data_IF_790767368579
#
_entry.id   IF_790767368579
#
_cell.length_a   1.000
_cell.length_b   1.000
_cell.length_c   1.000
_cell.angle_alpha   90.00
_cell.angle_beta   90.00
_cell.angle_gamma   90.00
#
_symmetry.space_group_name_H-M   'P 1'
#
loop_
_entity.id
_entity.type
_entity.pdbx_description
1 polymer ?
#
# COMPACT_ATOMS: atom_id res chain seq x y z
N UNK A 1 -15.87 -21.62 -35.65
CA UNK A 1 -14.17 -21.52 -36.41
C UNK A 1 -13.96 -20.38 -34.88
N UNK A 2 -13.36 -20.64 -33.69
CA UNK A 2 -12.86 -20.13 -32.51
C UNK A 2 -11.61 -20.04 -32.58
N UNK A 3 -11.25 -18.73 -32.73
CA UNK A 3 -9.41 -18.61 -32.81
C UNK A 3 -8.68 -18.25 -31.65
N UNK A 4 -8.52 -19.53 -31.11
CA UNK A 4 -7.48 -19.45 -29.61
C UNK A 4 -6.43 -18.72 -30.41
N UNK A 5 -6.19 -16.92 -29.54
CA UNK A 5 -4.82 -16.31 -29.09
C UNK A 5 -3.92 -16.99 -28.06
N UNK A 6 -2.99 -18.03 -28.63
CA UNK A 6 -2.35 -18.62 -27.66
C UNK A 6 -0.71 -17.39 -27.49
N UNK A 7 -1.10 -16.60 -26.28
CA UNK A 7 -0.25 -15.65 -25.75
C UNK A 7 0.78 -15.97 -25.82
N UNK A 8 1.97 -16.23 -27.23
CA UNK A 8 3.15 -16.11 -26.71
C UNK A 8 4.45 -15.34 -25.51
N UNK A 9 4.83 -16.30 -25.25
CA UNK A 9 5.75 -15.45 -24.13
C UNK A 9 6.62 -14.63 -24.59
N UNK A 10 6.84 -13.60 -23.58
CA UNK A 10 7.79 -12.37 -24.40
C UNK A 10 8.99 -12.16 -23.12
N UNK A 11 10.32 -12.61 -23.79
CA UNK A 11 11.36 -12.87 -23.00
C UNK A 11 12.27 -11.64 -22.95
N UNK A 12 11.73 -10.83 -23.52
CA UNK A 12 11.98 -9.41 -22.98
C UNK A 12 11.35 -8.52 -21.89
N UNK A 13 10.57 -9.16 -21.50
CA UNK A 13 9.30 -8.30 -20.94
C UNK A 13 10.29 -7.97 -18.85
N UNK A 14 10.32 -7.02 -18.61
CA UNK A 14 10.22 -6.58 -17.00
C UNK A 14 9.40 -7.60 -16.22
N UNK A 15 9.45 -8.20 -15.29
CA UNK A 15 8.67 -9.26 -14.23
C UNK A 15 7.82 -8.58 -14.04
N UNK A 16 7.63 -6.91 -13.48
CA UNK A 16 6.53 -6.48 -12.51
C UNK A 16 6.31 -5.25 -13.20
N UNK A 17 5.91 -5.10 -14.85
CA UNK A 17 5.53 -4.24 -15.26
C UNK A 17 4.07 -4.43 -15.44
N UNK A 18 2.72 -3.53 -15.50
CA UNK A 18 1.50 -3.69 -15.57
C UNK A 18 1.27 -3.74 -16.67
N UNK A 19 0.48 -4.24 -17.45
CA UNK A 19 -0.27 -3.77 -18.92
C UNK A 19 -1.80 -3.00 -18.20
N UNK A 20 -2.02 -1.48 -18.79
CA UNK A 20 -3.55 -0.84 -18.75
C UNK A 20 -4.19 -1.94 -20.07
N UNK A 21 -5.03 -2.73 -19.61
CA UNK A 21 -5.91 -3.24 -19.28
C UNK A 21 -7.48 -1.76 -19.36
N UNK A 22 -8.49 -2.01 -20.10
CA UNK A 22 -9.82 -1.47 -20.20
C UNK A 22 -10.29 -1.05 -18.50
N UNK A 23 -9.94 -2.62 -17.91
CA UNK A 23 -10.04 -2.68 -16.19
C UNK A 23 -9.71 -3.34 -15.48
N UNK A 24 -8.50 -2.40 -15.26
CA UNK A 24 -7.04 -2.70 -14.43
C UNK A 24 -5.80 -3.06 -14.82
N UNK A 25 -4.66 -3.57 -13.45
CA UNK A 25 -3.46 -3.45 -14.10
C UNK A 25 -3.31 -5.14 -14.01
N UNK A 26 -2.92 -5.73 -14.82
CA UNK A 26 -2.09 -7.17 -14.70
C UNK A 26 -0.60 -7.59 -14.34
N UNK A 27 -0.55 -7.91 -13.30
CA UNK A 27 1.31 -8.25 -12.62
C UNK A 27 1.36 -9.16 -12.71
N UNK A 28 2.38 -10.04 -13.22
CA UNK A 28 3.11 -11.35 -13.68
C UNK A 28 3.75 -11.84 -12.69
N UNK A 29 4.05 -12.60 -11.73
CA UNK A 29 5.30 -13.23 -11.25
C UNK A 29 5.50 -14.51 -11.37
N UNK A 30 6.77 -15.48 -11.60
CA UNK A 30 7.03 -16.47 -12.07
C UNK A 30 8.16 -16.33 -11.24
N UNK A 31 8.01 -17.89 -10.02
CA UNK A 31 8.26 -18.78 -9.41
C UNK A 31 8.83 -20.10 -9.82
N UNK A 32 10.14 -20.35 -10.10
CA UNK A 32 11.26 -21.54 -10.25
C UNK A 32 11.56 -21.76 -9.16
N UNK A 33 10.53 -22.87 -8.45
CA UNK A 33 10.78 -23.91 -7.06
C UNK A 33 11.26 -25.04 -7.50
N UNK A 34 12.17 -25.81 -6.43
CA UNK A 34 12.88 -26.77 -6.13
C UNK A 34 11.75 -27.30 -4.96
N UNK A 35 10.72 -28.11 -5.25
CA UNK A 35 9.92 -28.94 -4.13
C UNK A 35 10.71 -29.71 -2.95
N UNK A 36 10.70 -29.18 -2.10
CA UNK A 36 11.54 -29.99 -0.84
C UNK A 36 10.69 -29.92 0.45
N UNK A 37 10.61 -30.91 1.18
CA UNK A 37 10.36 -31.63 2.12
C UNK A 37 11.31 -30.86 3.62
N UNK A 38 10.42 -30.34 4.44
CA UNK A 38 11.02 -29.69 5.93
C UNK A 38 10.41 -31.13 6.89
N UNK A 39 11.30 -31.29 7.80
CA UNK A 39 11.12 -31.79 8.91
C UNK A 39 10.81 -30.64 9.90
N UNK A 40 9.08 -31.03 10.18
CA UNK A 40 8.70 -30.33 11.24
C UNK A 40 8.38 -31.27 12.25
N UNK A 41 8.94 -31.00 13.47
CA UNK A 41 9.62 -32.56 14.73
C UNK A 41 9.45 -33.71 14.10
N UNK A 42 8.65 -34.54 14.17
CA UNK A 42 8.59 -36.61 13.59
C UNK A 42 7.79 -36.35 11.93
N UNK A 43 7.45 -35.26 11.64
CA UNK A 43 7.24 -35.54 10.27
C UNK A 43 7.64 -34.82 9.05
N UNK A 44 7.84 -34.96 8.34
CA UNK A 44 8.50 -34.36 6.64
C UNK A 44 6.87 -33.79 5.77
N UNK A 45 6.91 -32.24 5.81
CA UNK A 45 5.85 -31.50 5.17
C UNK A 45 6.39 -30.89 3.85
N UNK A 46 5.58 -30.80 3.00
CA UNK A 46 5.97 -29.64 2.06
C UNK A 46 5.96 -28.49 2.65
N UNK A 47 7.14 -27.38 2.12
CA UNK A 47 7.17 -25.98 2.91
C UNK A 47 7.98 -25.46 1.76
N UNK A 48 7.79 -24.87 1.43
CA UNK A 48 8.25 -23.71 0.08
C UNK A 48 7.86 -22.30 0.06
N UNK A 49 8.90 -21.44 0.19
CA UNK A 49 8.15 -19.85 0.12
C UNK A 49 8.81 -19.16 -1.10
N UNK A 50 8.53 -18.57 -1.87
CA UNK A 50 9.06 -17.65 -2.67
C UNK A 50 9.91 -16.63 -2.38
N UNK A 51 10.81 -16.28 -2.79
CA UNK A 51 11.19 -14.85 -2.53
C UNK A 51 10.02 -13.68 -2.92
N UNK A 52 10.19 -12.84 -1.46
CA UNK A 52 9.31 -11.53 -1.70
C UNK A 52 9.44 -10.47 -3.28
N UNK A 53 8.24 -10.74 -3.71
CA UNK A 53 8.24 -9.86 -4.98
C UNK A 53 7.16 -8.79 -5.11
N UNK A 54 6.98 -8.05 -5.42
CA UNK A 54 6.06 -6.56 -5.93
C UNK A 54 5.64 -6.64 -7.55
N UNK A 55 4.42 -5.75 -6.73
CA UNK A 55 3.48 -5.08 -8.18
C UNK A 55 3.67 -3.88 -7.58
N UNK A 56 4.09 -2.61 -8.57
CA UNK A 56 4.44 -1.51 -8.68
C UNK A 56 4.14 -1.30 -9.84
N UNK A 57 3.41 0.23 -9.42
CA UNK A 57 2.78 1.39 -10.48
C UNK A 57 2.66 2.49 -9.51
N UNK A 58 2.51 3.67 -10.77
CA UNK A 58 2.92 5.04 -10.60
C UNK A 58 3.32 4.86 -8.97
N UNK A 59 4.50 4.63 -8.09
CA UNK A 59 4.74 5.14 -7.41
C UNK A 59 4.52 4.63 -6.22
N UNK A 60 3.76 3.59 -5.98
CA UNK A 60 3.35 2.78 -5.14
C UNK A 60 3.00 1.52 -5.20
N UNK A 61 3.95 0.56 -4.26
CA UNK A 61 4.07 -0.96 -4.62
C UNK A 61 3.36 -1.54 -3.65
N UNK A 62 2.73 -3.02 -3.55
CA UNK A 62 2.57 -4.05 -2.73
C UNK A 62 3.64 -4.84 -2.91
N UNK A 63 4.13 -5.37 -1.65
CA UNK A 63 5.18 -6.57 -1.33
C UNK A 63 4.12 -8.59 -1.81
N UNK A 64 4.47 -8.68 -1.96
CA UNK A 64 3.74 -10.01 -1.95
C UNK A 64 4.67 -11.51 -1.93
N UNK A 65 4.39 -12.34 -1.20
CA UNK A 65 5.39 -14.07 -1.47
C UNK A 65 4.22 -15.47 -2.01
N UNK A 66 4.63 -15.62 -2.28
CA UNK A 66 3.82 -17.40 -2.73
C UNK A 66 4.31 -18.48 -1.71
N UNK A 67 3.42 -19.43 -1.15
CA UNK A 67 3.71 -20.32 -0.27
C UNK A 67 3.30 -21.51 -0.85
N UNK A 68 4.13 -22.46 -0.93
CA UNK A 68 3.42 -24.13 -1.37
C UNK A 68 4.22 -24.74 0.03
N UNK A 69 2.90 -25.52 0.44
CA UNK A 69 2.36 -25.97 1.54
C UNK A 69 1.54 -27.11 1.62
N UNK A 70 1.49 -28.21 2.61
CA UNK A 70 0.26 -29.05 3.24
C UNK A 70 -0.31 -28.28 4.04
N UNK A 71 -1.71 -27.86 3.51
CA UNK A 71 -2.94 -27.73 4.35
C UNK A 71 -3.47 -28.10 5.82
N UNK A 72 -2.65 -28.89 6.32
CA UNK A 72 -2.85 -29.47 7.55
C UNK A 72 -1.40 -28.44 8.45
N UNK A 73 -1.16 -27.25 8.26
CA UNK A 73 -0.31 -26.62 8.62
C UNK A 73 -0.36 -25.20 8.72
N UNK A 74 -1.82 -24.77 8.11
CA UNK A 74 -2.72 -23.72 8.63
C UNK A 74 -3.31 -23.58 9.77
N UNK A 75 -3.13 -23.09 10.26
CA UNK A 75 -3.77 -22.39 11.68
C UNK A 75 -5.04 -22.88 12.21
N UNK A 76 -6.16 -22.31 10.98
CA UNK A 76 -7.56 -22.46 10.71
C UNK A 76 -8.05 -23.12 10.12
N UNK A 77 -7.28 -24.50 9.77
CA UNK A 77 -8.16 -25.43 9.01
C UNK A 77 -8.98 -26.60 10.00
N UNK A 78 -9.92 -26.48 10.60
CA UNK A 78 -10.95 -27.08 11.55
C UNK A 78 -11.69 -28.70 10.90
N UNK A 79 -11.48 -28.40 9.30
CA UNK A 79 -11.71 -29.47 8.48
C UNK A 79 -10.52 -30.70 8.59
N UNK A 80 -10.40 -31.76 9.57
CA UNK A 80 -9.33 -32.81 8.71
C UNK A 80 -9.44 -33.36 8.03
N UNK A 81 -10.27 -32.97 6.84
CA UNK A 81 -10.71 -34.18 5.50
C UNK A 81 -9.70 -33.52 4.18
N UNK A 82 -9.36 -32.18 4.79
CA UNK A 82 -8.38 -31.72 3.36
C UNK A 82 -6.90 -31.56 4.04
N UNK A 83 -6.35 -33.11 3.62
CA UNK A 83 -4.83 -33.23 3.83
C UNK A 83 -4.51 -32.89 1.77
N UNK A 84 -4.07 -31.97 1.62
CA UNK A 84 -3.81 -31.51 0.08
C UNK A 84 -2.23 -30.69 0.37
N UNK A 85 -1.81 -30.85 -0.68
CA UNK A 85 -0.33 -29.85 -0.95
C UNK A 85 -1.08 -28.54 -1.83
N UNK A 86 -1.05 -27.61 -1.06
CA UNK A 86 -1.58 -25.84 -1.97
C UNK A 86 -0.90 -25.17 -2.03
N UNK A 87 -0.89 -23.86 -2.78
CA UNK A 87 -0.25 -22.73 -3.45
C UNK A 87 -0.99 -21.57 -2.84
N UNK A 88 -0.57 -20.68 -2.38
CA UNK A 88 -1.06 -19.46 -1.46
C UNK A 88 -0.16 -18.25 -1.79
N UNK A 89 -1.04 -17.21 -1.93
CA UNK A 89 -0.39 -15.86 -2.04
C UNK A 89 -0.50 -14.78 -0.82
N UNK A 90 0.31 -14.37 -0.50
CA UNK A 90 0.29 -13.87 0.98
C UNK A 90 0.59 -12.10 0.33
N UNK A 91 -0.29 -11.51 1.07
CA UNK A 91 -0.12 -10.06 0.81
C UNK A 91 1.08 -9.77 2.38
N UNK A 92 2.30 -9.15 1.64
CA UNK A 92 3.41 -9.05 2.77
C UNK A 92 3.37 -7.74 3.12
N UNK A 93 3.36 -7.02 2.65
CA UNK A 93 3.56 -5.54 2.99
C UNK A 93 3.02 -4.44 1.75
N UNK A 94 2.48 -3.19 2.07
CA UNK A 94 2.48 -2.16 1.29
C UNK A 94 1.56 -1.34 1.99
N UNK A 95 0.91 -0.34 1.13
CA UNK A 95 0.09 1.41 1.86
C UNK A 95 -0.56 1.21 2.74
N UNK A 96 -1.37 -0.12 2.43
CA UNK A 96 -2.72 0.04 3.48
C UNK A 96 -2.63 -1.44 4.02
N UNK A 97 -3.50 -1.87 4.95
CA UNK A 97 -3.62 -2.89 5.76
C UNK A 97 -4.51 -3.47 5.32
N UNK A 98 -5.57 -3.22 4.81
CA UNK A 98 -6.29 -3.98 3.82
C UNK A 98 -6.42 -2.77 2.44
N UNK A 99 -6.68 -4.82 1.47
CA UNK A 99 -6.55 -4.39 -0.42
C UNK A 99 -7.53 -5.57 -0.26
N UNK A 100 -8.36 -4.71 -1.87
CA UNK A 100 -9.08 -5.50 -2.54
C UNK A 100 -8.35 -5.56 -4.01
N UNK A 101 -7.89 -6.75 -4.74
CA UNK A 101 -7.79 -7.25 -5.72
C UNK A 101 -8.95 -7.46 -6.68
N UNK A 102 -8.72 -7.21 -7.85
CA UNK A 102 -9.34 -7.64 -8.99
C UNK A 102 -9.95 -9.33 -9.22
N UNK A 103 -8.25 -10.12 -9.27
CA UNK A 103 -8.24 -11.01 -9.63
C UNK A 103 -7.21 -11.67 -9.23
N UNK A 104 -6.84 -13.08 -8.63
CA UNK A 104 -5.62 -13.70 -8.76
C UNK A 104 -5.69 -15.00 -9.52
N UNK A 105 -4.97 -15.21 -10.39
CA UNK A 105 -4.64 -16.77 -11.28
C UNK A 105 -3.29 -17.20 -11.20
N UNK A 106 -3.00 -18.79 -10.71
CA UNK A 106 -2.40 -19.29 -10.48
C UNK A 106 -1.96 -20.48 -11.81
N UNK A 107 -0.53 -20.45 -12.25
CA UNK A 107 -0.67 -21.54 -13.55
C UNK A 107 0.47 -22.02 -12.76
N UNK A 108 0.39 -23.42 -12.85
CA UNK A 108 1.95 -24.83 -12.77
C UNK A 108 2.29 -24.79 -14.08
N UNK A 109 3.57 -25.55 -14.02
CA UNK A 109 4.59 -26.22 -15.36
C UNK A 109 5.47 -26.77 -15.25
N UNK A 110 5.35 -28.24 -15.69
CA UNK A 110 6.17 -29.35 -14.75
C UNK A 110 7.96 -28.91 -15.48
N UNK A 111 8.82 -29.78 -15.07
CA UNK A 111 9.93 -29.66 -15.47
C UNK A 111 10.12 -29.59 -16.62
N UNK A 112 9.40 -29.98 -17.67
CA UNK A 112 9.76 -30.13 -19.33
C UNK A 112 9.09 -28.95 -20.08
N UNK A 113 8.34 -27.80 -19.40
CA UNK A 113 7.69 -26.53 -19.49
C UNK A 113 6.36 -27.32 -20.00
N UNK A 114 5.61 -27.72 -19.63
CA UNK A 114 4.20 -28.14 -20.51
C UNK A 114 3.40 -27.81 -19.05
N UNK A 115 2.16 -27.25 -19.23
CA UNK A 115 1.38 -26.51 -17.84
C UNK A 115 0.46 -27.96 -17.70
N UNK A 116 0.48 -27.57 -16.67
CA UNK A 116 0.11 -28.88 -15.73
C UNK A 116 -1.35 -28.58 -15.22
N UNK A 117 -1.37 -27.54 -14.66
CA UNK A 117 -2.64 -26.50 -14.21
C UNK A 117 -2.47 -25.07 -14.75
N UNK A 118 -3.82 -24.64 -15.07
CA UNK A 118 -3.54 -23.13 -15.71
C UNK A 118 -4.94 -22.68 -15.01
N UNK A 119 -4.89 -21.45 -14.85
CA UNK A 119 -5.71 -20.51 -14.33
C UNK A 119 -6.61 -21.05 -12.81
N UNK A 120 -5.94 -21.63 -11.92
CA UNK A 120 -6.38 -21.76 -10.65
C UNK A 120 -6.54 -20.41 -10.35
N UNK A 121 -7.69 -20.61 -9.67
CA UNK A 121 -8.34 -18.88 -9.27
C UNK A 121 -8.21 -19.37 -7.29
N UNK A 122 -7.82 -17.23 -7.19
CA UNK A 122 -7.39 -17.96 -5.62
C UNK A 122 -9.23 -16.64 -5.84
N UNK A 123 -10.27 -16.97 -4.68
CA UNK A 123 -11.58 -17.05 -4.97
C UNK A 123 -11.56 -15.13 -4.23
N UNK A 124 -10.78 -15.33 -3.08
CA UNK A 124 -10.42 -14.15 -2.02
C UNK A 124 -9.84 -12.91 -3.11
N UNK A 125 -10.56 -11.65 -2.72
CA UNK A 125 -10.33 -10.56 -3.73
C UNK A 125 -9.87 -9.47 -2.39
N UNK A 126 -10.00 -9.72 -1.20
CA UNK A 126 -9.42 -8.86 0.18
C UNK A 126 -8.71 -9.53 0.69
N UNK A 127 -8.01 -8.81 0.77
CA UNK A 127 -6.39 -9.01 1.76
C UNK A 127 -5.60 -8.13 2.68
N UNK A 128 -5.64 -9.16 4.07
CA UNK A 128 -5.10 -7.94 4.86
C UNK A 128 -3.72 -7.64 5.06
N UNK A 129 -2.75 -7.38 5.49
CA UNK A 129 -1.47 -7.30 5.86
C UNK A 129 -1.18 -8.24 6.30
N UNK A 130 -0.32 -9.11 5.82
CA UNK A 130 0.13 -10.17 7.22
C UNK A 130 -0.72 -12.03 6.43
N UNK A 131 -1.94 -11.51 5.84
CA UNK A 131 -2.32 -12.91 5.60
C UNK A 131 -2.11 -13.43 4.04
N UNK A 132 -2.83 -14.62 3.73
CA UNK A 132 -2.69 -15.15 2.65
C UNK A 132 -3.45 -16.13 2.14
N UNK A 133 -4.23 -15.98 1.02
CA UNK A 133 -5.15 -17.18 0.42
C UNK A 133 -4.39 -18.07 -0.44
N UNK A 134 -5.24 -19.62 -0.25
CA UNK A 134 -5.27 -19.87 -0.95
C UNK A 134 -5.87 -20.39 -2.13
N UNK A 135 -5.32 -21.41 -3.39
CA UNK A 135 -6.45 -21.29 -4.45
C UNK A 135 -6.88 -22.35 -4.48
N UNK A 136 -8.33 -21.91 -4.89
CA UNK A 136 -9.63 -22.85 -4.71
C UNK A 136 -9.52 -23.80 -5.84
N UNK A 137 -9.48 -24.97 -5.14
CA UNK A 137 -10.05 -26.16 -5.93
C UNK A 137 -10.90 -26.77 -5.48
N UNK A 138 -11.28 -28.51 -7.10
CA UNK A 138 -12.16 -29.42 -5.81
C UNK A 138 -11.74 -30.31 -5.63
N UNK A 139 -11.97 -31.59 -4.72
CA UNK A 139 -11.52 -32.45 -4.31
C UNK A 139 -10.58 -33.13 -4.73
N UNK A 140 -11.07 -33.43 -6.30
CA UNK A 140 -10.20 -34.15 -7.54
C UNK A 140 -9.14 -33.34 -7.45
N UNK A 141 -9.31 -31.99 -7.95
CA UNK A 141 -8.01 -30.97 -8.49
C UNK A 141 -7.35 -31.16 -7.57
N UNK A 142 -7.36 -30.77 -5.53
CA UNK A 142 -6.53 -31.08 -4.75
C UNK A 142 -5.54 -32.18 -4.69
N UNK A 143 -6.44 -33.61 -5.10
CA UNK A 143 -5.93 -34.67 -5.01
C UNK A 143 -4.91 -35.02 -6.28
N UNK A 144 -4.83 -34.06 -7.18
CA UNK A 144 -4.10 -34.19 -8.60
C UNK A 144 -3.21 -33.36 -8.59
N UNK A 145 -3.01 -32.41 -7.58
CA UNK A 145 -2.44 -31.39 -7.20
C UNK A 145 -1.26 -31.54 -5.98
N UNK A 146 -2.02 -32.61 -5.41
CA UNK A 146 -1.14 -32.60 -4.33
C UNK A 146 -0.18 -34.27 -4.57
N UNK A 147 -0.84 -35.41 -5.70
CA UNK A 147 0.30 -36.56 -5.74
C UNK A 147 0.77 -35.68 -7.20
N UNK A 148 0.87 -34.21 -7.77
CA UNK A 148 1.65 -33.88 -8.85
C UNK A 148 3.22 -33.31 -8.08
N UNK A 149 3.30 -32.88 -7.16
CA UNK A 149 3.59 -32.16 -5.97
C UNK A 149 5.00 -33.21 -5.26
N UNK A 150 4.07 -34.01 -4.76
CA UNK A 150 5.08 -35.41 -4.18
C UNK A 150 5.80 -36.38 -4.76
N UNK A 151 4.95 -36.68 -6.61
CA UNK A 151 6.11 -37.05 -7.26
C UNK A 151 6.99 -36.26 -7.65
N UNK A 152 6.74 -34.75 -8.14
CA UNK A 152 7.95 -33.57 -8.03
C UNK A 152 9.07 -33.43 -6.78
N UNK A 153 8.79 -34.01 -5.76
CA UNK A 153 10.01 -33.77 -4.85
C UNK A 153 11.36 -34.10 -5.20
N UNK A 154 12.14 -32.94 -4.87
CA UNK A 154 13.84 -32.81 -5.54
C UNK A 154 13.59 -31.97 -6.88
N UNK A 155 12.48 -32.37 -7.81
CA UNK A 155 12.33 -31.48 -8.74
C UNK A 155 12.32 -30.09 -8.46
N UNK A 156 12.69 -29.53 -10.23
CA UNK A 156 12.34 -27.76 -10.39
C UNK A 156 11.21 -27.92 -11.05
N UNK A 157 9.63 -27.48 -10.53
CA UNK A 157 8.96 -26.65 -11.09
C UNK A 157 8.81 -25.41 -11.08
N UNK A 158 8.13 -24.49 -12.26
CA UNK A 158 7.68 -23.13 -12.32
C UNK A 158 6.38 -22.88 -11.72
N UNK A 159 6.05 -22.12 -10.82
CA UNK A 159 4.78 -21.81 -10.99
C UNK A 159 4.66 -20.17 -11.02
N UNK A 160 3.67 -19.81 -11.78
CA UNK A 160 3.37 -18.30 -11.99
C UNK A 160 2.20 -18.04 -11.31
N UNK A 161 2.25 -16.56 -11.17
CA UNK A 161 0.83 -16.02 -10.53
C UNK A 161 0.62 -14.78 -11.46
N UNK A 162 -0.81 -14.57 -12.05
CA UNK A 162 -1.23 -13.18 -11.93
C UNK A 162 -2.03 -12.42 -11.56
N UNK A 163 -1.32 -11.68 -10.95
CA UNK A 163 -2.38 -10.28 -9.99
C UNK A 163 -2.96 -9.34 -10.90
N UNK A 164 -4.59 -9.07 -10.88
CA UNK A 164 -4.93 -8.26 -11.59
C UNK A 164 -5.73 -7.18 -10.24
N UNK A 165 -5.75 -5.90 -10.58
CA UNK A 165 -5.41 -4.88 -9.59
C UNK A 165 -5.66 -3.49 -10.38
N UNK A 166 -7.01 -2.84 -9.68
CA UNK A 166 -7.31 -1.52 -10.16
C UNK A 166 -6.52 -0.92 -10.23
N UNK A 167 -6.13 -0.16 -11.17
CA UNK A 167 -5.32 1.36 -11.22
C UNK A 167 -5.04 2.21 -10.21
N UNK A 168 -6.57 2.66 -9.51
CA UNK A 168 -6.43 3.82 -8.75
C UNK A 168 -6.02 3.35 -7.23
N UNK A 169 -5.62 1.87 -6.80
CA UNK A 169 -4.94 1.53 -5.96
C UNK A 169 -3.45 1.87 -6.11
N UNK A 170 -2.65 2.77 -7.23
CA UNK A 170 -1.83 2.96 -7.57
C UNK A 170 -1.72 4.73 -7.63
N UNK A 171 -2.65 5.10 -6.90
CA UNK A 171 -2.98 6.61 -6.73
C UNK A 171 -2.18 6.65 -4.78
N UNK A 172 -1.17 7.39 -5.00
CA UNK A 172 -0.44 7.53 -4.08
C UNK A 172 -1.73 8.69 -3.13
N UNK A 173 -2.17 9.37 -3.57
CA UNK A 173 -3.46 10.50 -2.66
C UNK A 173 -4.76 9.73 -2.48
N UNK A 174 -4.45 8.42 -2.88
CA UNK A 174 -5.81 7.96 -1.87
C UNK A 174 -5.69 7.28 -0.81
N UNK A 175 -3.81 6.93 0.09
CA UNK A 175 -3.20 6.66 1.03
C UNK A 175 -3.34 8.09 2.16
N UNK A 176 -3.59 8.98 1.36
CA UNK A 176 -3.77 10.28 2.45
C UNK A 176 -4.90 10.78 2.85
N UNK A 177 -5.60 11.68 4.02
CA UNK A 177 -6.54 11.55 4.22
C UNK A 177 -7.41 12.66 3.12
N UNK A 178 -8.84 12.44 2.58
CA UNK A 178 -9.53 12.90 2.06
C UNK A 178 -10.01 14.27 2.61
N UNK A 179 -9.62 15.67 1.60
CA UNK A 179 -9.84 16.77 1.88
C UNK A 179 -10.10 17.44 0.83
N UNK A 180 -11.22 16.97 -0.28
CA UNK A 180 -11.59 17.39 -1.29
C UNK A 180 -13.36 17.44 -1.02
N UNK A 181 -13.44 16.62 0.04
CA UNK A 181 -15.24 16.29 0.26
C UNK A 181 -15.39 16.98 1.39
N UNK A 182 -14.87 17.98 2.01
CA UNK A 182 -14.76 18.85 2.66
C UNK A 182 -16.06 19.82 2.86
N UNK A 183 -17.02 19.88 3.82
CA UNK A 183 -18.03 21.37 4.61
C UNK A 183 -17.58 22.98 4.08
N UNK A 184 -17.37 23.59 3.40
CA UNK A 184 -17.13 24.08 3.21
C UNK A 184 -17.63 25.42 4.81
N UNK A 185 -17.98 24.71 5.58
CA UNK A 185 -18.57 25.48 6.84
C UNK A 185 -17.20 24.85 7.54
N UNK A 186 -16.57 23.83 7.59
CA UNK A 186 -15.44 23.54 8.59
C UNK A 186 -14.34 24.21 7.77
N UNK A 187 -14.13 24.25 6.44
CA UNK A 187 -13.22 24.85 6.38
C UNK A 187 -13.48 26.79 6.30
N UNK A 188 -14.55 27.23 6.50
CA UNK A 188 -14.87 28.59 6.61
C UNK A 188 -14.52 28.75 8.31
N UNK A 189 -14.59 27.81 9.25
CA UNK A 189 -13.81 28.23 10.47
C UNK A 189 -12.53 27.72 10.92
N UNK A 190 -12.18 26.77 9.90
CA UNK A 190 -10.68 26.67 10.13
C UNK A 190 -9.76 27.91 9.96
N UNK A 191 -10.48 28.95 8.83
CA UNK A 191 -9.71 30.09 8.70
C UNK A 191 -9.91 31.55 9.05
N UNK A 192 -11.20 31.03 9.45
CA UNK A 192 -12.15 31.98 10.99
C UNK A 192 -10.83 32.22 11.98
N UNK A 193 -10.65 31.01 12.45
CA UNK A 193 -9.75 30.49 13.63
C UNK A 193 -8.29 31.05 13.49
N UNK A 194 -8.16 31.06 12.40
CA UNK A 194 -6.66 31.54 12.50
C UNK A 194 -6.72 32.88 11.82
N UNK A 195 -7.64 33.35 11.53
CA UNK A 195 -7.24 35.02 11.57
C UNK A 195 -8.00 35.37 13.41
N UNK A 196 -8.24 34.81 13.55
CA UNK A 196 -9.08 35.20 14.85
C UNK A 196 -7.63 35.40 15.66
N UNK A 197 -6.31 34.40 15.63
CA UNK A 197 -5.53 34.42 16.26
C UNK A 197 -4.18 35.56 15.91
N UNK A 198 -4.33 35.95 14.49
CA UNK A 198 -3.77 36.85 13.92
C UNK A 198 -4.08 38.21 14.65
N UNK A 199 -5.21 38.12 14.93
CA UNK A 199 -5.73 39.75 14.80
C UNK A 199 -5.84 40.00 16.75
N UNK A 200 -5.17 38.77 17.66
CA UNK A 200 -5.17 38.51 19.00
C UNK A 200 -6.46 38.37 19.78
N UNK A 201 -7.60 38.15 18.36
CA UNK A 201 -9.03 37.94 19.19
C UNK A 201 -8.75 36.62 20.33
N UNK A 202 -8.38 35.73 19.31
CA UNK A 202 -7.99 34.50 20.70
C UNK A 202 -6.64 34.03 20.50
N UNK A 203 -6.82 34.00 22.28
CA UNK A 203 -5.27 33.92 22.87
C UNK A 203 -5.13 32.27 22.50
N UNK A 204 -4.13 31.77 22.23
CA UNK A 204 -3.21 30.57 22.19
C UNK A 204 -2.38 30.42 23.34
N UNK A 205 -3.04 29.72 24.54
CA UNK A 205 -2.60 29.45 25.80
C UNK A 205 -1.07 28.97 25.80
N UNK A 206 0.46 29.59 26.16
CA UNK A 206 1.33 29.73 26.31
C UNK A 206 2.40 29.50 24.88
N UNK A 207 1.80 30.67 24.18
CA UNK A 207 2.44 31.27 22.99
C UNK A 207 3.21 31.68 23.20
N UNK A 208 3.47 32.68 23.76
CA UNK A 208 4.25 33.47 24.32
C UNK A 208 5.42 33.20 24.52
N UNK A 209 5.08 31.34 25.50
CA UNK A 209 6.53 30.95 25.89
C UNK A 209 7.24 30.34 24.75
N UNK A 210 7.10 30.17 23.49
CA UNK A 210 7.44 30.01 22.77
C UNK A 210 7.92 31.32 21.51
N UNK A 211 7.08 31.79 21.55
CA UNK A 211 7.35 32.83 20.48
C UNK A 211 8.78 32.97 20.54
N UNK A 212 9.54 32.95 21.40
CA UNK A 212 10.99 33.95 21.41
C UNK A 212 12.07 32.99 21.38
N UNK A 213 11.52 31.23 20.95
CA UNK A 213 12.10 29.96 20.71
C UNK A 213 12.92 30.00 19.23
N UNK A 214 13.88 29.69 18.97
CA UNK A 214 14.82 29.69 17.34
C UNK A 214 13.57 29.16 16.83
N UNK A 215 13.11 27.95 17.09
CA UNK A 215 12.18 26.85 16.48
C UNK A 215 10.77 27.33 16.84
N UNK A 216 10.46 27.45 15.10
CA UNK A 216 9.23 27.87 14.69
C UNK A 216 8.43 26.36 14.24
N UNK A 217 8.56 25.51 14.59
CA UNK A 217 7.82 24.32 14.64
C UNK A 217 7.00 23.87 16.43
N UNK A 218 7.89 24.83 17.41
CA UNK A 218 7.42 24.73 18.87
C UNK A 218 6.08 25.87 18.88
N UNK A 219 6.08 26.69 17.92
CA UNK A 219 4.92 27.43 17.98
C UNK A 219 4.00 27.09 16.64
N UNK A 220 4.23 26.63 15.83
CA UNK A 220 3.12 25.86 14.76
C UNK A 220 2.46 24.41 15.52
N UNK A 221 3.31 23.84 16.19
CA UNK A 221 2.37 23.24 17.30
C UNK A 221 1.38 23.62 18.11
N UNK A 222 1.95 24.88 18.83
CA UNK A 222 1.08 24.77 19.81
C UNK A 222 -0.43 25.83 19.38
N UNK A 223 -0.35 26.48 18.18
CA UNK A 223 -1.36 26.86 17.15
C UNK A 223 -2.01 26.05 16.66
N UNK A 224 -1.47 25.20 15.95
CA UNK A 224 -2.07 23.94 15.36
C UNK A 224 -3.12 22.62 16.21
N UNK A 225 -2.55 22.26 17.94
CA UNK A 225 -2.95 21.91 18.85
C UNK A 225 -4.07 22.44 19.09
N UNK A 226 -3.85 23.84 19.54
CA UNK A 226 -4.92 24.44 19.94
C UNK A 226 -6.14 24.87 18.68
N UNK A 227 -6.09 25.06 17.86
CA UNK A 227 -6.54 25.29 16.77
C UNK A 227 -7.80 23.75 16.26
N UNK A 228 -7.00 23.11 16.60
CA UNK A 228 -7.93 21.60 15.93
C UNK A 228 -9.50 21.59 17.07
N UNK A 229 -8.88 21.87 18.87
CA UNK A 229 -9.70 21.94 19.76
C UNK A 229 -10.77 22.75 19.90
N UNK A 230 -10.64 24.31 19.00
CA UNK A 230 -11.20 25.44 19.06
C UNK A 230 -12.35 25.28 18.09
N UNK A 231 -11.80 25.01 17.01
CA UNK A 231 -12.52 24.33 15.57
C UNK A 231 -13.96 23.44 15.63
N UNK A 232 -13.11 22.18 17.09
CA UNK A 232 -14.04 21.11 17.25
C UNK A 232 -15.21 21.82 17.64
N UNK A 233 -14.64 22.63 18.46
CA UNK A 233 -15.81 23.08 19.60
C UNK A 233 -16.67 23.91 19.12
N UNK A 234 -16.26 25.14 18.35
CA UNK A 234 -17.09 26.15 17.06
C UNK A 234 -18.14 25.05 16.53
N UNK A 235 -18.06 23.81 15.98
CA UNK A 235 -18.68 23.35 15.39
C UNK A 235 -19.72 22.34 16.35
N UNK A 236 -19.46 22.29 17.07
CA UNK A 236 -20.41 21.62 18.42
C UNK A 236 -21.13 20.40 17.31
N UNK A 237 -19.50 19.59 17.68
CA UNK A 237 -19.69 17.94 16.84
C UNK A 237 -20.68 17.65 15.52
N UNK A 238 -20.72 18.73 14.80
CA UNK A 238 -21.14 18.86 12.92
C UNK A 238 -20.16 18.08 12.44
N UNK A 239 -18.64 17.89 12.72
CA UNK A 239 -17.48 17.52 12.03
C UNK A 239 -16.90 16.28 13.31
N UNK A 240 -16.53 15.09 12.88
CA UNK A 240 -16.10 14.42 13.47
C UNK A 240 -14.52 15.02 13.64
N UNK A 241 -13.47 14.84 14.97
CA UNK A 241 -12.04 15.31 15.08
C UNK A 241 -11.15 14.81 14.22
N UNK A 242 -11.42 13.65 13.91
CA UNK A 242 -10.47 13.23 12.27
C UNK A 242 -10.87 14.32 11.63
N UNK A 243 -11.73 14.50 11.15
CA UNK A 243 -12.12 15.54 9.97
C UNK A 243 -11.47 16.45 10.20
N UNK A 244 -11.95 17.12 11.06
CA UNK A 244 -11.47 18.39 11.84
C UNK A 244 -9.83 18.69 11.53
N UNK A 245 -8.96 17.69 12.39
CA UNK A 245 -8.02 17.60 12.23
C UNK A 245 -6.90 17.39 10.60
N UNK A 246 -7.61 16.87 9.92
CA UNK A 246 -7.76 16.75 8.62
C UNK A 246 -7.41 18.02 7.62
N UNK A 247 -8.73 18.87 7.58
CA UNK A 247 -9.09 19.93 7.04
C UNK A 247 -8.34 21.11 7.95
N UNK A 248 -8.17 21.00 8.98
CA UNK A 248 -7.41 22.12 9.75
C UNK A 248 -5.67 22.02 9.04
N UNK A 249 -4.84 20.75 9.40
CA UNK A 249 -3.74 20.48 8.82
C UNK A 249 -3.67 20.78 7.16
N UNK A 250 -4.47 20.75 6.21
CA UNK A 250 -4.65 21.44 5.12
C UNK A 250 -4.59 22.98 4.69
N UNK A 251 -5.61 23.52 5.54
CA UNK A 251 -5.94 25.19 5.50
C UNK A 251 -4.91 25.41 6.52
N UNK A 252 -4.01 25.26 7.30
CA UNK A 252 -2.65 25.74 8.12
C UNK A 252 -1.61 25.23 7.50
N UNK A 253 -1.37 24.88 6.81
CA UNK A 253 -0.25 24.39 6.04
C UNK A 253 -0.52 24.91 4.35
N UNK A 254 -1.67 25.37 3.87
CA UNK A 254 -1.78 26.11 2.75
C UNK A 254 -1.83 27.58 3.14
N UNK A 255 -2.38 28.13 3.85
CA UNK A 255 -2.30 29.19 4.66
C UNK A 255 -1.20 30.11 5.14
N UNK A 256 -0.37 29.07 6.28
CA UNK A 256 0.87 29.65 7.21
C UNK A 256 1.59 29.34 7.37
N UNK A 257 2.09 27.98 6.51
CA UNK A 257 3.44 27.56 6.21
C UNK A 257 3.90 27.30 4.78
N UNK A 258 3.12 27.34 4.12
CA UNK A 258 3.38 27.50 2.82
C UNK A 258 3.91 28.72 2.13
N UNK A 259 3.40 30.10 2.59
CA UNK A 259 3.73 31.30 1.95
C UNK A 259 5.59 31.59 2.57
N UNK A 260 5.80 31.26 3.53
CA UNK A 260 7.14 31.13 4.10
C UNK A 260 8.04 29.90 3.33
N UNK A 261 8.14 29.51 2.30
CA UNK A 261 8.65 28.02 1.74
C UNK A 261 8.36 28.69 0.62
N UNK A 262 10.00 29.10 0.40
CA UNK A 262 11.23 29.72 -0.50
C UNK A 262 11.72 28.70 -1.59
N UNK A 263 12.16 28.42 -0.87
CA UNK A 263 13.17 27.37 -1.64
C UNK A 263 13.10 25.69 -0.88
N UNK A 264 13.65 24.66 -1.41
CA UNK A 264 13.30 23.06 -1.25
C UNK A 264 14.20 22.89 0.50
N UNK A 265 14.78 23.78 0.63
CA UNK A 265 15.73 23.77 2.25
C UNK A 265 14.75 23.87 3.00
N UNK A 266 14.29 25.08 3.05
CA UNK A 266 12.72 25.44 3.54
C UNK A 266 12.02 24.69 3.86
N UNK A 267 11.86 23.78 2.41
CA UNK A 267 10.13 22.95 2.57
C UNK A 267 11.14 21.31 3.45
N UNK A 268 12.40 20.89 3.32
CA UNK A 268 13.05 19.83 4.01
C UNK A 268 12.70 20.36 5.72
N UNK A 269 12.94 21.64 5.99
CA UNK A 269 12.74 21.90 7.45
C UNK A 269 11.15 22.02 7.94
N UNK A 270 10.25 21.63 7.21
CA UNK A 270 8.83 21.77 6.81
C UNK A 270 8.49 19.83 7.54
N UNK A 271 9.14 19.37 6.84
CA UNK A 271 9.60 17.79 7.06
C UNK A 271 9.88 17.74 8.31
N UNK A 272 10.70 18.10 7.89
CA UNK A 272 11.78 17.15 9.79
C UNK A 272 11.19 18.40 11.47
N UNK A 273 11.15 19.24 11.16
CA UNK A 273 10.28 20.68 11.94
C UNK A 273 8.70 19.93 12.52
N UNK A 274 8.18 19.72 11.46
CA UNK A 274 7.15 18.51 11.29
C UNK A 274 7.29 17.39 12.68
N UNK A 275 7.86 16.24 11.88
CA UNK A 275 8.38 15.21 12.55
C UNK A 275 8.77 15.64 14.22
N UNK A 276 9.47 15.98 14.25
CA UNK A 276 10.18 16.27 15.56
C UNK A 276 9.20 16.88 16.11
N UNK A 277 8.46 17.69 16.64
CA UNK A 277 7.59 18.18 17.15
C UNK A 277 6.08 17.47 17.50
N UNK A 278 6.01 16.28 16.22
CA UNK A 278 5.04 15.44 16.55
C UNK A 278 3.83 16.08 15.86
N UNK A 279 4.08 16.76 15.04
CA UNK A 279 2.85 17.34 14.07
C UNK A 279 2.59 16.00 12.71
N UNK A 280 2.19 15.52 12.86
CA UNK A 280 1.96 14.01 11.60
C UNK A 280 1.18 14.84 10.39
N UNK A 281 0.31 15.01 10.98
CA UNK A 281 -0.92 15.88 9.82
C UNK A 281 -0.55 16.99 9.21
N UNK A 282 0.61 17.49 9.18
CA UNK A 282 1.32 18.04 8.48
C UNK A 282 2.75 17.77 7.89
N UNK A 283 2.88 16.54 8.03
CA UNK A 283 4.07 15.62 7.28
C UNK A 283 3.08 15.16 5.99
N UNK A 284 1.61 14.94 6.34
CA UNK A 284 1.01 14.24 5.67
C UNK A 284 0.44 15.55 4.11
N UNK A 285 0.30 16.46 4.75
CA UNK A 285 0.23 17.77 3.65
C UNK A 285 1.29 17.99 2.69
N UNK A 286 2.64 18.06 3.21
CA UNK A 286 3.72 18.04 2.77
C UNK A 286 3.71 16.68 1.56
N UNK A 287 3.89 15.40 2.33
CA UNK A 287 3.71 14.13 1.13
C UNK A 287 2.44 14.49 0.02
N UNK A 288 1.37 15.24 0.51
CA UNK A 288 0.23 15.38 -0.32
C UNK A 288 0.74 16.46 -1.75
N UNK A 289 1.55 17.36 -0.73
CA UNK A 289 1.80 18.28 -1.99
C UNK A 289 3.04 18.32 -3.13
N UNK A 290 4.18 16.90 -2.70
CA UNK A 290 4.79 16.19 -3.23
C UNK A 290 4.20 15.61 -4.42
N UNK A 291 3.19 14.22 -4.01
CA UNK A 291 2.33 13.72 -4.59
C UNK A 291 1.78 14.17 -5.76
N UNK A 292 1.18 15.82 -5.87
CA UNK A 292 0.11 16.38 -6.91
C UNK A 292 1.35 16.66 -7.78
N UNK A 293 2.48 17.41 -7.19
CA UNK A 293 3.15 17.72 -7.95
C UNK A 293 4.19 16.51 -8.77
N UNK A 294 4.26 15.48 -8.38
CA UNK A 294 4.83 14.35 -9.10
C UNK A 294 4.12 13.77 -10.11
N UNK A 295 2.56 13.83 -9.79
CA UNK A 295 1.60 13.47 -10.68
C UNK A 295 1.48 14.43 -11.83
N UNK A 296 1.51 15.76 -11.48
CA UNK A 296 1.62 16.73 -12.56
C UNK A 296 2.46 16.35 -13.41
N UNK A 297 3.67 16.03 -12.89
CA UNK A 297 4.94 16.03 -13.70
C UNK A 297 4.67 14.87 -14.69
N UNK A 298 3.81 13.58 -14.37
CA UNK A 298 3.83 12.63 -15.10
C UNK A 298 3.02 12.65 -16.56
N UNK A 299 2.54 13.99 -16.42
CA UNK A 299 2.16 14.10 -17.99
C UNK A 299 3.29 14.34 -18.94
N UNK A 300 4.04 14.93 -18.40
CA UNK A 300 5.45 14.83 -19.28
C UNK A 300 6.97 14.89 -18.57
N UNK A 301 7.48 13.13 -17.77
CA UNK A 301 8.49 12.98 -18.01
C UNK A 301 8.98 13.36 -16.67
N UNK A 302 9.55 11.94 -15.82
CA UNK A 302 9.94 11.71 -14.60
C UNK A 302 11.85 11.53 -14.12
N UNK A 303 12.70 12.14 -14.30
CA UNK A 303 13.82 11.76 -13.47
C UNK A 303 14.24 13.39 -12.77
N UNK A 304 14.00 13.50 -11.60
CA UNK A 304 15.08 14.27 -10.48
C UNK A 304 14.45 14.04 -9.16
N UNK A 305 13.30 13.93 -8.71
CA UNK A 305 13.06 15.04 -7.32
C UNK A 305 13.02 13.35 -5.92
N UNK A 306 13.09 12.34 -6.39
CA UNK A 306 12.62 11.44 -5.50
C UNK A 306 13.76 10.67 -4.57
N UNK A 307 15.29 10.83 -5.82
CA UNK A 307 16.32 10.06 -4.97
C UNK A 307 16.71 10.51 -4.08
N UNK A 308 16.98 12.02 -3.79
CA UNK A 308 17.57 12.95 -2.58
C UNK A 308 16.64 12.91 -1.11
N UNK A 309 15.12 12.67 -1.48
CA UNK A 309 14.48 12.51 -0.32
C UNK A 309 14.55 11.02 0.26
N UNK A 310 15.11 9.75 -0.39
CA UNK A 310 14.75 8.27 -0.06
C UNK A 310 16.16 8.39 0.57
N UNK A 311 17.67 8.86 -0.26
CA UNK A 311 18.74 8.36 0.17
C UNK A 311 18.77 9.16 1.36
N UNK A 312 18.33 10.21 1.82
CA UNK A 312 18.88 10.96 3.07
C UNK A 312 18.38 10.15 3.97
N UNK A 313 17.40 9.39 4.45
CA UNK A 313 17.11 8.50 5.33
C UNK A 313 17.20 7.09 5.73
N UNK A 314 18.42 6.57 5.51
CA UNK A 314 19.49 5.71 5.84
C UNK A 314 20.52 5.86 5.95
#
# INVERSE_FOLDING_TARGET
MCETTCNTFDVNRPSCSGEIGEDGLTFQYEWIVKISKRSIGSEAVILNVSPAFSTAFNGVQFTWTLRLSDDCIAPDCTDASSSGVNVFLYYKDGPAQEISILDARVNIVDTRGHPVFTNLNIVENEFTRGSGWSVRTTNEEMSKLTEFMQTNINNNIRIAVNIRMDARMFSPLCYLPCVDRVSRRLESECRSYLKDVETNTVIVPDLDLVLNNPDMFAVHRKIFSHGCAEVGRRLNGSSDTKQVNNVFAHVYFTDCIMPGVECFEDFIEVIEGSRNHHIPAITREAERLICRELIALDENRVYCVLFELYASCY
#
